data_IF_294006198231
#
_entry.id   IF_294006198231
#
_cell.length_a   1.000
_cell.length_b   1.000
_cell.length_c   1.000
_cell.angle_alpha   90.00
_cell.angle_beta   90.00
_cell.angle_gamma   90.00
#
_symmetry.space_group_name_H-M   'P 1'
#
loop_
_entity.id
_entity.type
_entity.pdbx_description
1 polymer ?
#
# COMPACT_ATOMS: atom_id res chain seq x y z
N UNK A 1 6.05 8.87 -1.74
CA UNK A 1 5.85 7.69 -0.90
C UNK A 1 7.11 7.03 -1.38
N UNK A 2 7.34 6.61 0.39
CA UNK A 2 8.53 5.44 0.70
C UNK A 2 8.16 3.79 1.19
N UNK A 3 8.75 2.88 0.71
CA UNK A 3 8.35 1.46 1.51
C UNK A 3 9.15 1.24 2.83
N UNK A 4 9.69 2.44 3.37
CA UNK A 4 10.48 2.04 4.36
C UNK A 4 9.07 1.55 5.91
N UNK A 5 9.88 0.20 6.30
CA UNK A 5 9.08 -0.13 7.16
C UNK A 5 9.19 0.32 8.54
N UNK A 6 9.59 2.03 8.68
CA UNK A 6 9.24 2.35 9.63
C UNK A 6 9.51 2.11 10.79
N UNK A 7 9.12 1.50 12.12
CA UNK A 7 9.13 0.96 13.17
C UNK A 7 9.70 -0.35 13.39
N UNK A 8 11.14 -0.56 13.73
CA UNK A 8 11.48 -2.33 13.07
C UNK A 8 12.51 -2.19 11.95
N UNK A 9 12.26 -3.28 11.89
CA UNK A 9 12.81 -3.92 10.21
C UNK A 9 12.05 -4.97 10.17
N UNK A 10 12.22 -5.58 8.62
CA UNK A 10 11.39 -6.57 8.00
C UNK A 10 11.27 -7.53 8.17
N UNK A 11 11.97 -8.33 9.50
CA UNK A 11 11.68 -9.72 10.14
C UNK A 11 10.72 -9.05 11.17
N UNK A 12 10.15 -8.17 11.44
CA UNK A 12 8.81 -7.80 12.21
C UNK A 12 7.81 -8.56 11.60
N UNK A 13 6.71 -9.23 12.30
CA UNK A 13 5.50 -9.82 12.21
C UNK A 13 4.68 -9.27 11.78
N UNK A 14 4.85 -7.93 11.93
CA UNK A 14 3.97 -7.08 11.23
C UNK A 14 4.28 -6.03 10.82
N UNK A 15 4.01 -5.50 9.16
CA UNK A 15 4.32 -4.30 8.67
C UNK A 15 3.19 -3.45 8.33
N UNK A 16 3.32 -2.12 8.41
CA UNK A 16 2.45 -1.64 7.95
C UNK A 16 3.04 -0.42 7.01
N UNK A 17 2.36 -0.68 5.75
CA UNK A 17 2.08 -0.10 4.44
C UNK A 17 1.65 1.19 4.52
N UNK A 18 2.10 2.58 4.72
CA UNK A 18 1.75 3.47 4.59
C UNK A 18 1.38 4.17 3.25
N UNK A 19 0.35 4.82 3.22
CA UNK A 19 -0.03 5.57 2.42
C UNK A 19 -0.56 7.28 2.15
N UNK A 20 0.07 7.65 3.83
CA UNK A 20 -0.26 9.27 3.64
C UNK A 20 -0.11 10.26 2.49
N UNK A 21 -0.89 11.19 2.39
CA UNK A 21 -0.89 11.85 1.34
C UNK A 21 0.05 13.46 1.70
N UNK A 22 0.81 13.77 1.58
CA UNK A 22 1.59 15.54 1.32
C UNK A 22 1.73 15.92 0.53
N UNK A 23 1.08 17.08 -0.01
CA UNK A 23 1.37 18.07 -0.76
C UNK A 23 2.88 18.75 -0.56
N UNK A 24 3.57 19.42 -1.56
CA UNK A 24 4.96 19.91 -1.63
C UNK A 24 5.07 20.76 -0.13
N UNK A 25 4.49 20.90 0.59
CA UNK A 25 4.39 21.65 1.84
C UNK A 25 4.28 20.72 3.06
N UNK A 26 4.09 19.40 2.91
CA UNK A 26 4.11 18.47 3.66
C UNK A 26 2.93 18.53 4.67
N UNK A 27 1.95 19.09 4.25
CA UNK A 27 0.53 19.46 4.45
C UNK A 27 -0.62 17.86 3.77
N UNK A 28 -1.28 17.27 4.80
CA UNK A 28 -2.17 16.39 4.40
C UNK A 28 -2.93 17.20 2.88
N UNK A 29 -3.34 16.41 1.39
CA UNK A 29 -3.59 16.77 0.46
C UNK A 29 -5.10 15.83 0.00
N UNK A 30 -5.89 16.28 0.61
CA UNK A 30 -7.34 15.69 -0.15
C UNK A 30 -7.81 15.28 -1.39
N UNK A 31 -7.60 16.56 -1.86
CA UNK A 31 -7.86 16.20 -3.15
C UNK A 31 -7.34 15.00 -4.29
N UNK A 32 -6.20 14.71 -3.58
CA UNK A 32 -5.89 13.40 -4.53
C UNK A 32 -5.86 12.23 -3.47
N UNK A 33 -6.74 12.30 -2.95
CA UNK A 33 -7.38 10.96 -2.13
C UNK A 33 -7.85 9.83 -3.17
N UNK A 34 -9.39 10.00 -3.90
CA UNK A 34 -9.61 9.56 -5.47
C UNK A 34 -8.42 8.91 -5.63
N UNK A 35 -7.33 9.86 -6.28
CA UNK A 35 -6.13 9.28 -7.32
C UNK A 35 -5.28 8.29 -6.74
N UNK A 36 -5.13 8.79 -5.56
CA UNK A 36 -3.86 7.56 -4.95
C UNK A 36 -4.29 6.36 -4.16
N UNK A 37 -5.69 6.30 -4.02
CA UNK A 37 -6.36 5.40 -3.46
C UNK A 37 -6.98 4.54 -4.59
N UNK A 38 -6.80 4.88 -6.06
CA UNK A 38 -7.19 4.15 -6.59
C UNK A 38 -7.13 2.84 -6.64
N UNK A 39 -7.54 1.52 -7.45
CA UNK A 39 -7.45 0.40 -6.89
C UNK A 39 -6.38 -0.25 -7.46
N UNK A 40 -6.25 0.02 -8.62
CA UNK A 40 -4.46 -0.43 -9.88
C UNK A 40 -3.50 0.43 -9.44
N UNK A 41 -3.76 1.63 -8.92
CA UNK A 41 -2.39 2.33 -8.41
C UNK A 41 -1.87 2.19 -6.76
N UNK A 42 -3.28 1.67 -6.19
CA UNK A 42 -2.86 1.19 -4.96
C UNK A 42 -2.10 -0.49 -4.53
N UNK A 43 -3.18 -1.17 -5.12
CA UNK A 43 -2.42 -2.59 -5.60
C UNK A 43 -1.17 -2.68 -6.36
N UNK A 44 -0.57 -2.02 -7.40
CA UNK A 44 0.76 -1.63 -7.87
C UNK A 44 1.69 -1.14 -6.76
N UNK A 45 1.32 -0.31 -6.14
CA UNK A 45 2.20 0.47 -5.09
C UNK A 45 2.35 -0.65 -3.92
N UNK A 46 1.67 -1.47 -3.44
CA UNK A 46 1.23 -2.52 -2.50
C UNK A 46 2.41 -3.95 -2.81
N UNK A 47 2.20 -4.14 -4.26
CA UNK A 47 3.09 -5.08 -4.80
C UNK A 47 4.60 -4.84 -4.87
N UNK A 48 4.79 -3.47 -5.27
CA UNK A 48 5.92 -2.67 -5.53
C UNK A 48 6.95 -3.45 -3.93
N UNK A 49 5.60 -2.43 -3.03
CA UNK A 49 6.46 -2.18 -1.70
C UNK A 49 6.86 -3.67 -1.15
N UNK A 50 5.53 -4.89 -1.25
CA UNK A 50 6.00 -5.96 -1.17
C UNK A 50 7.67 -6.44 -1.30
N UNK A 51 7.36 -6.31 -2.82
CA UNK A 51 8.97 -7.06 -3.57
C UNK A 51 10.10 -6.34 -2.92
N UNK A 52 10.14 -5.00 -2.32
CA UNK A 52 10.70 -4.19 -2.03
C UNK A 52 11.63 -4.54 -0.59
N UNK A 53 10.81 -4.74 0.45
CA UNK A 53 10.85 -5.28 2.02
C UNK A 53 10.74 -7.07 2.08
N UNK A 54 10.27 -7.68 0.88
CA UNK A 54 10.51 -9.09 0.97
C UNK A 54 9.65 -9.73 1.93
N UNK A 55 8.63 -9.00 2.50
CA UNK A 55 7.27 -9.48 3.04
C UNK A 55 6.09 -9.03 2.76
N UNK A 56 4.66 -9.53 3.02
CA UNK A 56 3.37 -8.84 3.04
C UNK A 56 3.17 -7.69 3.81
N UNK A 57 2.64 -6.87 3.28
CA UNK A 57 1.82 -5.84 4.29
C UNK A 57 1.15 -6.46 5.40
N UNK A 58 0.85 -6.26 6.14
CA UNK A 58 0.15 -6.81 7.22
C UNK A 58 -1.07 -5.49 7.58
N UNK A 59 -0.83 -4.16 7.89
CA UNK A 59 -1.48 -3.37 6.87
C UNK A 59 -1.61 -2.69 6.33
N UNK A 60 -2.83 -1.99 5.50
CA UNK A 60 -2.16 -1.29 4.31
C UNK A 60 -3.35 0.24 4.90
N UNK A 61 -2.74 1.35 4.87
CA UNK A 61 -3.47 2.09 5.45
C UNK A 61 -3.45 3.23 4.26
N UNK A 62 -4.31 4.58 4.12
CA UNK A 62 -4.86 5.45 3.36
C UNK A 62 -5.50 6.34 4.43
N UNK A 63 -5.37 7.88 4.27
CA UNK A 63 -5.98 8.90 4.37
C UNK A 63 -7.65 8.63 3.39
N UNK A 64 -8.86 9.01 3.87
CA UNK A 64 -9.39 9.17 3.13
C UNK A 64 -9.92 8.07 2.65
N UNK A 65 -10.29 6.60 3.93
CA UNK A 65 -10.43 5.55 3.15
C UNK A 65 -11.66 5.33 2.16
N UNK A 66 -12.28 6.14 2.00
CA UNK A 66 -13.91 6.16 1.42
C UNK A 66 -13.86 6.84 0.23
N UNK A 67 -12.83 7.42 -0.30
CA UNK A 67 -12.62 7.53 -1.66
C UNK A 67 -11.39 6.55 -1.94
N UNK A 68 -11.28 5.88 -3.19
CA UNK A 68 -11.03 4.63 -3.43
C UNK A 68 -11.30 3.19 -3.41
N UNK A 69 -10.23 2.34 -3.51
CA UNK A 69 -10.74 0.95 -2.69
C UNK A 69 -9.77 0.27 -2.28
N UNK A 70 -9.03 0.67 -0.80
CA UNK A 70 -8.11 -0.08 -0.25
C UNK A 70 -8.81 -1.25 0.27
N UNK A 71 -10.29 -1.75 0.17
CA UNK A 71 -10.67 -2.68 0.86
C UNK A 71 -10.35 -3.92 -0.22
N UNK A 72 -10.99 -3.63 -1.46
CA UNK A 72 -10.39 -4.60 -2.49
C UNK A 72 -9.02 -5.31 -2.77
N UNK A 73 -7.75 -4.37 -2.71
CA UNK A 73 -6.63 -4.39 -2.34
C UNK A 73 -6.03 -5.00 -1.72
N UNK A 74 -6.93 -4.94 0.26
CA UNK A 74 -6.16 -5.84 0.45
C UNK A 74 -7.27 -7.60 0.38
N UNK A 75 -7.80 -7.13 0.33
CA UNK A 75 -8.79 -8.67 -0.59
C UNK A 75 -7.72 -9.52 -1.67
N UNK A 76 -7.64 -8.87 -2.29
CA UNK A 76 -6.40 -9.06 -3.01
C UNK A 76 -5.16 -9.84 -3.08
N UNK A 77 -4.67 -8.92 -2.39
CA UNK A 77 -3.05 -9.36 -1.79
C UNK A 77 -3.35 -10.45 -0.93
N UNK A 78 -4.32 -10.42 -0.19
CA UNK A 78 -4.48 -11.94 0.84
C UNK A 78 -4.65 -13.15 0.13
N UNK A 79 -5.23 -13.15 -1.10
CA UNK A 79 -5.38 -14.48 -2.29
C UNK A 79 -3.97 -14.74 -2.65
N UNK A 80 -2.89 -13.65 -2.94
CA UNK A 80 -2.07 -13.79 -3.69
C UNK A 80 -1.21 -14.78 -2.85
N UNK A 81 -0.15 -15.50 -3.31
CA UNK A 81 1.09 -16.98 -2.85
C UNK A 81 2.07 -15.68 -2.60
N UNK A 82 2.69 -14.64 -3.00
CA UNK A 82 3.95 -14.16 -3.31
C UNK A 82 3.52 -12.73 -4.16
N UNK A 83 4.42 -11.78 -4.31
CA UNK A 83 4.11 -10.73 -4.74
C UNK A 83 4.07 -10.38 -6.49
N UNK A 84 4.51 -11.62 -7.09
CA UNK A 84 4.37 -11.64 -8.28
C UNK A 84 2.99 -12.58 -8.98
N UNK A 85 2.09 -13.17 -7.74
CA UNK A 85 1.06 -14.05 -8.25
C UNK A 85 0.45 -13.39 -9.69
N UNK A 86 0.41 -12.23 -9.64
CA UNK A 86 -0.36 -11.81 -10.41
C UNK A 86 -0.17 -11.33 -12.30
N UNK A 87 1.19 -12.42 -12.58
CA UNK A 87 1.54 -12.40 -13.61
C UNK A 87 1.45 -13.55 -14.48
N UNK A 88 0.16 -14.57 -13.91
CA UNK A 88 0.10 -16.00 -14.95
C UNK A 88 -1.53 -15.25 -15.22
N UNK A 89 -1.78 -14.73 -16.30
CA UNK A 89 -2.82 -14.92 -17.26
C UNK A 89 -3.04 -13.75 -17.88
#
# INVERSE_FOLDING_TARGET
MSCDVGRGDSNQPVWHLNNWLSNTLGLSDPQRSEEVNDYDKLLQRTIDCWQEVGNRPTFVAVDWWGDGDVVGVVEAINQMENWNSTSSS
#
